data_IF_072683238158
#
_entry.id   IF_072683238158
#
_cell.length_a   1.000
_cell.length_b   1.000
_cell.length_c   1.000
_cell.angle_alpha   90.00
_cell.angle_beta   90.00
_cell.angle_gamma   90.00
#
_symmetry.space_group_name_H-M   'P 1'
#
loop_
_entity.id
_entity.type
_entity.pdbx_description
1 polymer ?
#
# COMPACT_ATOMS: atom_id res chain seq x y z
N UNK A 1 -7.59 -25.45 35.58
CA UNK A 1 -6.82 -25.53 34.45
C UNK A 1 -7.34 -24.57 33.79
N UNK A 2 -8.59 -24.05 33.08
CA UNK A 2 -9.30 -23.16 32.62
C UNK A 2 -8.69 -21.84 33.13
N UNK A 3 -9.46 -22.33 33.96
CA UNK A 3 -9.16 -20.28 34.71
C UNK A 3 -7.90 -19.53 35.10
N UNK A 4 -6.73 -20.27 35.24
CA UNK A 4 -5.47 -20.02 35.18
C UNK A 4 -4.95 -19.61 33.99
N UNK A 5 -5.27 -20.20 32.75
CA UNK A 5 -5.12 -19.98 31.37
C UNK A 5 -5.83 -18.97 31.00
N UNK A 6 -7.07 -18.24 31.54
CA UNK A 6 -7.32 -17.33 31.15
C UNK A 6 -7.05 -15.89 31.44
N UNK A 7 -6.36 -15.97 32.88
CA UNK A 7 -5.90 -15.09 33.67
C UNK A 7 -4.39 -14.60 32.79
N UNK A 8 -3.91 -15.66 32.44
CA UNK A 8 -2.41 -15.53 32.19
C UNK A 8 -2.79 -14.79 30.77
N UNK A 9 -3.37 -15.25 29.59
CA UNK A 9 -3.74 -14.93 28.74
C UNK A 9 -4.64 -13.21 28.82
N UNK A 10 -5.72 -13.13 29.48
CA UNK A 10 -5.57 -11.67 29.60
C UNK A 10 -5.12 -10.95 30.14
N UNK A 11 -3.75 -10.70 30.88
CA UNK A 11 -2.52 -10.28 31.64
C UNK A 11 -1.82 -9.84 29.85
N UNK A 12 -1.28 -11.25 28.86
CA UNK A 12 -0.57 -11.04 28.18
C UNK A 12 -1.12 -9.87 27.01
N UNK A 13 -2.50 -10.14 26.85
CA UNK A 13 -3.36 -9.53 26.01
C UNK A 13 -2.94 -7.84 26.48
N UNK A 14 -3.08 -7.73 27.67
CA UNK A 14 -3.21 -6.37 28.34
C UNK A 14 -1.91 -5.65 27.93
N UNK A 15 -0.89 -6.19 28.40
CA UNK A 15 0.71 -6.15 28.40
C UNK A 15 0.82 -5.71 26.68
N UNK A 16 0.55 -6.47 25.96
CA UNK A 16 0.56 -6.29 24.49
C UNK A 16 0.06 -5.31 23.73
N UNK A 17 -1.35 -4.50 24.18
CA UNK A 17 -2.06 -3.56 24.41
C UNK A 17 -1.68 -2.49 24.45
N UNK A 18 -0.95 -2.16 26.05
CA UNK A 18 -0.49 -1.30 26.48
C UNK A 18 1.00 -0.62 25.88
N UNK A 19 1.45 -1.79 25.90
CA UNK A 19 2.96 -1.62 25.02
C UNK A 19 2.72 -0.80 23.65
N UNK A 20 1.93 -0.99 22.71
CA UNK A 20 1.30 -0.79 21.16
C UNK A 20 0.49 0.66 21.37
N UNK A 21 -0.25 1.39 22.90
CA UNK A 21 -0.78 2.51 23.06
C UNK A 21 0.80 2.84 23.61
N UNK A 22 1.38 2.69 24.26
CA UNK A 22 2.89 4.22 24.35
C UNK A 22 3.68 3.58 23.17
N UNK A 23 3.84 2.90 22.29
CA UNK A 23 4.60 3.19 20.92
C UNK A 23 3.43 4.25 19.91
N UNK A 24 1.65 3.78 19.86
CA UNK A 24 1.33 4.58 19.14
C UNK A 24 1.42 6.48 19.70
N UNK A 25 1.03 6.30 20.88
CA UNK A 25 1.25 7.39 21.82
C UNK A 25 2.67 8.30 21.14
N UNK A 26 3.41 7.72 21.09
CA UNK A 26 5.13 8.36 21.12
C UNK A 26 5.20 8.50 19.24
N UNK A 27 4.17 8.23 18.37
CA UNK A 27 4.05 8.05 16.89
C UNK A 27 2.87 9.15 16.99
N UNK A 28 2.15 9.07 17.78
CA UNK A 28 1.68 10.62 17.81
C UNK A 28 1.86 11.70 18.28
N UNK A 29 3.07 11.96 19.12
CA UNK A 29 3.96 13.28 19.21
C UNK A 29 4.45 13.51 17.93
N UNK A 30 4.93 13.09 16.99
CA UNK A 30 5.22 13.04 15.72
C UNK A 30 4.52 13.62 14.54
N UNK A 31 3.49 12.70 14.92
CA UNK A 31 2.66 12.82 13.31
C UNK A 31 1.17 13.26 13.79
N UNK A 32 1.02 14.30 14.05
CA UNK A 32 0.04 15.00 15.17
C UNK A 32 -1.98 14.81 14.31
N UNK A 33 -2.56 13.99 13.85
CA UNK A 33 -4.00 13.55 13.79
C UNK A 33 -4.77 13.49 14.37
N UNK A 34 -6.15 13.88 14.49
CA UNK A 34 -7.22 13.46 15.33
C UNK A 34 -8.07 12.15 14.40
N UNK A 35 -8.53 11.14 14.50
CA UNK A 35 -8.86 10.06 14.02
C UNK A 35 -10.42 10.59 12.91
N UNK A 36 -10.98 11.35 13.68
CA UNK A 36 -12.62 11.92 13.11
C UNK A 36 -12.21 12.80 12.32
N UNK A 37 -10.97 13.01 12.07
CA UNK A 37 -10.93 14.97 11.13
C UNK A 37 -11.93 14.91 10.27
N UNK A 38 -12.44 13.74 9.66
CA UNK A 38 -12.99 13.48 8.18
C UNK A 38 -14.45 13.61 8.59
N UNK A 39 -15.18 13.45 9.96
CA UNK A 39 -16.30 13.88 10.11
C UNK A 39 -16.58 15.03 10.34
N UNK A 40 -17.62 15.37 9.08
CA UNK A 40 -17.82 16.85 9.12
C UNK A 40 -17.12 17.82 8.18
N UNK A 41 -16.18 17.27 8.40
CA UNK A 41 -14.61 18.19 7.92
C UNK A 41 -15.20 18.91 6.57
N UNK A 42 -14.38 20.18 6.52
CA UNK A 42 -14.50 20.76 5.52
C UNK A 42 -13.14 21.13 4.17
N UNK A 43 -13.19 20.97 3.00
CA UNK A 43 -11.89 20.45 2.44
C UNK A 43 -11.79 21.83 1.93
N UNK A 44 -10.88 22.73 1.95
CA UNK A 44 -10.31 24.03 1.50
C UNK A 44 -9.07 23.88 0.50
N UNK A 45 -8.89 24.68 -0.78
CA UNK A 45 -7.91 24.79 -1.26
C UNK A 45 -7.35 26.29 -1.04
N UNK A 46 -6.14 26.58 -0.57
CA UNK A 46 -5.03 25.86 0.16
C UNK A 46 -5.36 25.30 1.44
N UNK A 47 -4.81 24.27 1.76
CA UNK A 47 -4.75 23.95 3.34
C UNK A 47 -5.09 22.61 3.33
N UNK A 48 -5.89 21.74 2.51
CA UNK A 48 -6.80 20.17 2.73
C UNK A 48 -7.66 20.06 3.89
N UNK A 49 -7.61 18.93 4.81
CA UNK A 49 -8.72 18.40 5.06
C UNK A 49 -8.88 19.39 6.56
N UNK A 50 -9.87 20.55 6.68
CA UNK A 50 -10.41 21.27 8.01
C UNK A 50 -11.34 20.66 9.22
N UNK A 51 -11.21 19.99 10.18
CA UNK A 51 -11.83 19.64 10.71
C UNK A 51 -13.05 20.75 10.99
N UNK A 52 -14.04 20.03 11.46
CA UNK A 52 -15.41 20.88 11.86
C UNK A 52 -15.24 22.28 12.67
N UNK A 53 -15.68 22.68 12.82
CA UNK A 53 -15.74 23.45 14.15
C UNK A 53 -16.20 23.04 15.86
N UNK A 54 -16.98 22.09 15.70
CA UNK A 54 -16.87 20.99 16.68
C UNK A 54 -16.30 20.62 17.24
N UNK A 55 -14.98 20.01 16.31
CA UNK A 55 -13.89 19.22 16.83
C UNK A 55 -12.46 19.95 17.09
N UNK A 56 -13.15 21.43 17.15
CA UNK A 56 -12.16 22.34 17.76
C UNK A 56 -11.35 22.18 18.98
N UNK A 57 -11.73 21.41 19.89
CA UNK A 57 -11.32 21.30 20.84
C UNK A 57 -10.51 19.57 21.05
N UNK A 58 -10.65 18.43 20.03
CA UNK A 58 -10.16 17.23 19.95
C UNK A 58 -8.59 17.65 18.83
N UNK A 59 -8.46 18.71 17.94
CA UNK A 59 -7.39 19.63 17.69
C UNK A 59 -6.77 20.15 18.55
N UNK A 60 -7.09 21.24 19.45
CA UNK A 60 -6.54 21.64 20.58
C UNK A 60 -5.80 20.43 21.49
N UNK A 61 -6.31 19.63 21.54
CA UNK A 61 -5.77 18.58 22.59
C UNK A 61 -5.05 17.68 22.28
N UNK A 62 -5.55 17.38 20.82
CA UNK A 62 -4.01 16.34 19.94
C UNK A 62 -3.56 16.36 19.24
N UNK A 63 -4.16 17.54 18.24
CA UNK A 63 -2.71 18.24 17.56
C UNK A 63 -1.95 19.71 17.90
N UNK A 64 -2.32 20.38 18.77
CA UNK A 64 -1.23 21.29 19.00
C UNK A 64 -1.01 21.16 20.14
N UNK A 65 -1.74 20.32 21.42
CA UNK A 65 -0.86 20.34 22.61
C UNK A 65 -0.13 19.24 23.24
N UNK A 66 -0.01 18.16 21.71
CA UNK A 66 -0.58 16.98 22.33
C UNK A 66 -0.54 16.30 22.90
N UNK A 67 -1.97 16.38 24.46
CA UNK A 67 -2.11 15.96 25.51
C UNK A 67 -2.65 14.86 25.43
N UNK A 68 -3.52 13.85 24.60
CA UNK A 68 -4.06 12.65 24.30
C UNK A 68 -3.43 11.98 24.27
N UNK A 69 -2.01 12.45 23.28
CA UNK A 69 -1.21 11.31 23.13
C UNK A 69 0.17 11.00 24.52
N UNK A 70 -0.24 11.79 25.10
CA UNK A 70 0.92 11.87 26.24
C UNK A 70 -0.09 11.26 27.24
N UNK A 71 -1.39 11.30 27.68
CA UNK A 71 -2.08 10.62 28.34
C UNK A 71 -1.82 9.54 28.11
N UNK A 72 -2.59 8.79 26.43
CA UNK A 72 -2.24 7.43 26.43
C UNK A 72 -0.75 6.77 26.54
N UNK A 73 0.49 7.70 26.37
CA UNK A 73 1.23 6.57 27.12
C UNK A 73 1.63 7.03 28.20
N UNK A 74 1.21 7.80 29.52
CA UNK A 74 1.48 7.60 30.98
C UNK A 74 0.31 6.74 30.65
N UNK A 75 -0.80 6.17 30.46
CA UNK A 75 -1.94 5.16 30.76
C UNK A 75 -1.15 4.01 30.68
N UNK A 76 -0.30 3.83 29.34
CA UNK A 76 0.03 2.76 29.14
C UNK A 76 1.43 2.18 30.00
N UNK A 77 2.22 2.69 29.93
CA UNK A 77 3.29 3.07 30.96
C UNK A 77 2.42 2.23 32.20
N UNK A 78 1.74 3.10 33.00
CA UNK A 78 0.73 2.64 33.88
C UNK A 78 0.38 1.45 34.18
N UNK A 79 -0.43 0.97 33.50
CA UNK A 79 -1.09 -0.53 33.05
C UNK A 79 0.13 -1.58 33.18
N UNK A 80 1.22 -1.53 32.05
CA UNK A 80 2.48 -1.99 32.03
C UNK A 80 2.89 -2.23 33.11
N UNK A 81 3.29 -1.35 34.64
CA UNK A 81 3.70 -1.36 35.65
C UNK A 81 2.89 -1.89 36.61
N UNK A 82 1.22 -1.90 36.21
CA UNK A 82 0.74 -2.39 37.48
C UNK A 82 0.05 -3.98 36.85
N UNK A 83 0.42 -5.03 35.59
CA UNK A 83 0.52 -5.84 35.18
C UNK A 83 1.79 -6.60 35.38
N UNK A 84 3.12 -5.80 35.21
CA UNK A 84 4.13 -6.27 35.70
C UNK A 84 4.90 -5.70 36.88
N UNK A 85 4.63 -5.87 38.24
CA UNK A 85 5.04 -4.94 38.79
C UNK A 85 6.41 -4.63 39.23
N UNK A 86 7.02 -3.82 39.22
CA UNK A 86 8.25 -3.46 40.01
C UNK A 86 8.40 -4.12 41.48
N UNK A 87 9.63 -4.35 41.97
CA UNK A 87 9.90 -5.00 43.40
C UNK A 87 8.59 -3.96 44.30
N UNK A 88 8.72 -2.93 44.01
CA UNK A 88 8.10 -2.36 45.49
C UNK A 88 6.82 -2.11 45.02
N UNK A 89 6.04 -2.10 43.84
CA UNK A 89 4.73 -1.75 43.85
C UNK A 89 3.80 -3.29 44.29
N UNK A 90 4.78 -3.94 44.14
CA UNK A 90 4.18 -5.74 44.12
C UNK A 90 3.50 -5.73 46.10
N UNK A 91 2.17 -5.90 45.43
CA UNK A 91 1.27 -6.50 46.86
C UNK A 91 0.70 -5.54 47.64
N UNK A 92 0.79 -4.26 46.54
CA UNK A 92 0.44 -2.69 47.09
C UNK A 92 -1.23 -3.16 47.25
N UNK A 93 -2.26 -2.17 47.72
CA UNK A 93 -3.72 -2.33 47.36
C UNK A 93 -3.95 -1.70 46.12
N UNK A 94 -3.22 -0.98 45.32
CA UNK A 94 -3.23 -0.51 44.15
C UNK A 94 -3.16 -1.48 43.21
N UNK A 95 -1.65 -2.42 43.32
CA UNK A 95 -1.80 -3.35 42.32
C UNK A 95 -2.69 -4.63 42.67
N UNK A 96 -3.38 -4.90 43.43
CA UNK A 96 -4.87 -5.47 43.98
C UNK A 96 -5.97 -5.44 43.40
N UNK A 97 -5.67 -4.46 43.12
CA UNK A 97 -7.28 -3.53 42.41
C UNK A 97 -7.70 -4.40 41.05
N UNK A 98 -8.89 -4.58 41.09
CA UNK A 98 -9.33 -5.39 39.87
C UNK A 98 -10.17 -4.36 38.81
N UNK A 99 -10.53 -3.19 39.19
CA UNK A 99 -11.54 -2.17 39.21
C UNK A 99 -10.60 -1.43 38.37
N UNK A 100 -9.55 -1.23 39.36
CA UNK A 100 -8.73 -0.62 38.69
C UNK A 100 -7.75 -0.62 37.19
N UNK A 101 -7.39 -1.94 37.42
CA UNK A 101 -7.22 -2.16 35.71
C UNK A 101 -8.30 -2.03 34.81
N UNK A 102 -9.12 -2.51 35.31
CA UNK A 102 -10.79 -2.26 34.06
C UNK A 102 -10.51 -0.82 33.46
N UNK A 103 -10.80 -0.45 34.58
CA UNK A 103 -11.54 1.61 34.88
C UNK A 103 -9.60 1.80 33.48
N UNK A 104 -8.67 1.51 34.02
CA UNK A 104 -7.53 2.01 33.13
C UNK A 104 -7.73 1.57 31.68
N UNK A 105 -7.99 0.37 31.23
CA UNK A 105 -7.45 -0.29 29.99
C UNK A 105 -9.04 -0.03 29.49
N UNK A 106 -9.98 0.62 29.80
CA UNK A 106 -11.07 1.51 29.64
C UNK A 106 -10.58 2.85 28.83
N UNK A 107 -9.96 3.36 30.17
CA UNK A 107 -9.29 4.97 29.43
C UNK A 107 -8.08 5.03 28.43
N UNK A 108 -7.58 3.71 28.17
CA UNK A 108 -6.53 3.64 27.29
C UNK A 108 -7.21 3.62 25.92
N UNK A 109 -7.97 2.57 25.96
CA UNK A 109 -9.08 2.20 24.48
C UNK A 109 -9.32 3.65 23.98
N UNK A 110 -10.41 4.31 25.34
CA UNK A 110 -10.89 5.39 24.53
C UNK A 110 -9.78 6.85 24.30
N UNK A 111 -8.49 6.72 24.85
CA UNK A 111 -7.85 7.81 24.43
C UNK A 111 -6.48 7.15 23.27
N UNK A 112 -6.74 5.96 23.26
CA UNK A 112 -5.86 5.34 21.62
C UNK A 112 -6.81 5.57 20.42
N UNK A 113 -8.36 5.38 20.59
CA UNK A 113 -8.83 5.48 19.42
C UNK A 113 -8.81 7.38 18.79
N UNK A 114 -8.70 8.05 19.66
CA UNK A 114 -8.79 9.53 19.40
C UNK A 114 -7.49 9.67 18.43
N UNK A 115 -6.48 8.88 18.36
CA UNK A 115 -5.72 8.80 17.12
C UNK A 115 -5.37 8.12 16.33
N UNK A 116 -4.73 8.43 15.21
CA UNK A 116 -4.50 6.53 14.27
C UNK A 116 -3.48 7.37 13.07
N UNK A 117 -2.62 6.63 12.51
CA UNK A 117 -2.30 6.71 11.21
C UNK A 117 -2.85 5.81 9.86
N UNK A 118 -3.57 6.87 9.23
CA UNK A 118 -3.40 6.52 7.92
C UNK A 118 -3.76 7.62 6.51
N UNK A 119 -3.28 7.51 5.56
CA UNK A 119 -3.64 8.42 4.66
C UNK A 119 -4.07 8.26 3.87
N UNK A 120 -5.63 8.85 4.26
CA UNK A 120 -6.86 8.91 3.00
C UNK A 120 -6.91 9.74 2.31
N UNK A 121 -7.11 9.63 1.35
CA UNK A 121 -6.93 10.61 -0.12
C UNK A 121 -8.41 10.89 -0.39
N UNK A 122 -9.66 11.34 -0.15
CA UNK A 122 -10.91 11.10 0.12
C UNK A 122 -11.26 12.44 -1.83
N UNK A 123 -11.40 11.67 -2.55
CA UNK A 123 -11.54 12.57 -3.52
C UNK A 123 -12.87 12.09 -4.47
N UNK A 124 -14.19 13.10 -3.54
CA UNK A 124 -15.62 12.87 -3.98
C UNK A 124 -15.88 13.07 -5.25
N UNK A 125 -15.02 14.10 -6.03
CA UNK A 125 -14.84 14.05 -7.79
C UNK A 125 -15.21 12.69 -8.53
N UNK A 126 -14.57 11.55 -7.53
CA UNK A 126 -14.44 10.49 -9.08
C UNK A 126 -15.56 9.60 -8.53
N UNK A 127 -16.76 9.82 -7.75
CA UNK A 127 -17.77 9.37 -7.62
C UNK A 127 -18.50 9.87 -8.89
N UNK A 128 -18.09 10.45 -9.68
CA UNK A 128 -19.78 10.50 -10.79
C UNK A 128 -18.32 10.28 -12.20
N UNK A 129 -17.15 9.61 -11.89
CA UNK A 129 -16.42 8.82 -13.02
C UNK A 129 -17.04 8.32 -14.06
N UNK A 130 -17.17 8.77 -15.71
CA UNK A 130 -17.50 8.57 -16.40
C UNK A 130 -17.84 7.11 -16.52
N UNK A 131 -18.95 6.06 -16.84
CA UNK A 131 -18.69 4.13 -16.56
C UNK A 131 -17.64 4.37 -18.49
N UNK A 132 -16.36 4.02 -17.90
CA UNK A 132 -15.76 3.77 -19.40
C UNK A 132 -15.82 2.04 -19.34
N UNK A 133 -16.37 1.38 -20.32
CA UNK A 133 -16.02 -0.34 -20.84
C UNK A 133 -14.75 -0.55 -20.47
N UNK A 134 -14.59 -2.24 -19.93
CA UNK A 134 -13.42 -2.91 -19.52
C UNK A 134 -12.44 -2.78 -20.36
N UNK A 135 -11.16 -2.25 -19.94
CA UNK A 135 -9.94 -2.11 -20.94
C UNK A 135 -9.97 -3.71 -21.57
N UNK A 136 -9.71 -4.13 -23.32
CA UNK A 136 -10.12 -5.09 -23.50
C UNK A 136 -8.40 -5.29 -23.59
N UNK A 137 -7.56 -6.39 -23.10
CA UNK A 137 -5.91 -6.67 -22.93
C UNK A 137 -5.59 -7.33 -24.12
N UNK A 138 -6.58 -7.79 -25.37
CA UNK A 138 -6.12 -8.59 -26.32
C UNK A 138 -5.65 -7.61 -27.53
N UNK A 139 -4.07 -8.25 -27.86
CA UNK A 139 -3.53 -7.31 -29.57
C UNK A 139 -4.67 -7.28 -29.76
N UNK A 140 -4.58 -6.10 -30.83
CA UNK A 140 -5.78 -5.51 -31.95
C UNK A 140 -5.69 -6.81 -32.54
N UNK A 141 -6.89 -7.41 -32.77
CA UNK A 141 -7.43 -8.70 -34.03
C UNK A 141 -6.70 -7.73 -35.07
N UNK A 142 -6.21 -8.88 -36.23
CA UNK A 142 -5.43 -8.18 -37.21
C UNK A 142 -6.74 -7.36 -38.35
N UNK A 143 -8.05 -7.34 -37.87
CA UNK A 143 -9.33 -6.32 -38.91
C UNK A 143 -9.57 -4.87 -38.34
N UNK A 144 -8.68 -4.33 -37.13
CA UNK A 144 -8.99 -2.97 -36.81
C UNK A 144 -7.57 -1.91 -37.78
N UNK A 145 -8.01 -1.34 -38.85
CA UNK A 145 -7.42 0.02 -39.24
C UNK A 145 -6.41 0.63 -37.85
N UNK A 146 -5.49 1.25 -38.14
CA UNK A 146 -5.23 1.89 -36.87
C UNK A 146 -5.52 3.36 -36.95
N UNK A 147 -6.80 3.55 -37.85
CA UNK A 147 -7.75 4.76 -37.38
C UNK A 147 -8.54 4.66 -36.65
N UNK A 148 -9.62 3.11 -35.85
CA UNK A 148 -10.01 3.22 -35.35
C UNK A 148 -9.93 3.40 -33.84
N UNK A 149 -8.48 3.46 -33.59
CA UNK A 149 -7.84 3.66 -32.26
C UNK A 149 -7.71 5.32 -32.10
N UNK A 150 -7.78 6.07 -32.83
CA UNK A 150 -7.13 7.63 -33.18
C UNK A 150 -8.53 8.32 -32.04
N UNK A 151 -8.13 8.51 -31.38
CA UNK A 151 -9.28 9.17 -30.32
C UNK A 151 -9.89 8.69 -29.23
N UNK A 152 -9.41 7.04 -29.13
CA UNK A 152 -9.81 6.22 -27.80
C UNK A 152 -8.95 6.25 -26.96
N UNK A 153 -7.75 5.73 -27.34
CA UNK A 153 -6.60 5.68 -26.85
C UNK A 153 -5.79 7.24 -26.66
N UNK A 154 -5.96 7.96 -25.40
CA UNK A 154 -5.28 9.25 -25.23
C UNK A 154 -4.01 9.39 -24.92
N UNK A 155 -2.99 7.94 -25.46
CA UNK A 155 -1.56 7.97 -25.15
C UNK A 155 -1.19 8.14 -27.10
N UNK A 156 -2.14 8.02 -28.10
CA UNK A 156 -1.61 8.11 -29.36
C UNK A 156 -1.57 9.67 -30.04
N UNK A 157 -0.42 10.38 -30.47
CA UNK A 157 -0.23 12.03 -31.09
C UNK A 157 -2.25 11.76 -31.66
N UNK A 158 -2.12 13.08 -31.81
CA UNK A 158 -1.64 14.13 -31.21
C UNK A 158 -1.64 14.34 -29.97
N UNK A 159 -0.78 14.66 -29.21
CA UNK A 159 -0.61 14.54 -27.79
C UNK A 159 -1.15 16.10 -27.65
N UNK A 160 -1.97 16.00 -25.92
CA UNK A 160 -1.95 17.26 -25.44
C UNK A 160 -0.80 18.36 -24.94
N UNK A 161 -0.68 19.48 -25.82
CA UNK A 161 0.44 19.97 -25.34
C UNK A 161 0.72 20.76 -24.14
N UNK A 162 -0.40 20.95 -23.08
CA UNK A 162 -0.49 21.02 -21.95
C UNK A 162 0.33 19.78 -20.88
N UNK A 163 0.04 18.67 -21.44
CA UNK A 163 0.24 17.50 -21.04
C UNK A 163 1.56 16.98 -21.07
N UNK A 164 1.92 17.18 -22.45
CA UNK A 164 2.85 16.48 -23.17
C UNK A 164 4.46 17.10 -21.94
N UNK A 165 5.29 16.25 -21.36
CA UNK A 165 6.40 16.76 -21.06
C UNK A 165 7.73 16.73 -21.95
N UNK A 166 7.59 15.60 -22.44
CA UNK A 166 8.98 14.79 -23.58
C UNK A 166 8.91 13.40 -24.21
N UNK A 167 10.04 13.11 -24.75
CA UNK A 167 10.48 11.55 -24.84
C UNK A 167 11.42 10.80 -24.27
N UNK A 168 11.32 10.05 -24.47
CA UNK A 168 12.86 8.83 -24.45
C UNK A 168 12.86 7.91 -25.43
N UNK A 169 14.08 7.50 -25.53
CA UNK A 169 14.36 6.27 -26.48
C UNK A 169 15.36 5.69 -25.97
N UNK A 170 14.96 4.58 -25.93
CA UNK A 170 16.07 3.50 -25.67
C UNK A 170 16.96 3.11 -26.80
N UNK A 171 18.30 2.98 -26.68
CA UNK A 171 19.21 3.12 -28.22
C UNK A 171 19.25 1.58 -28.35
N UNK A 172 19.18 0.89 -27.30
CA UNK A 172 19.93 -0.64 -27.35
C UNK A 172 18.70 -1.46 -27.90
N UNK A 173 17.21 -1.43 -27.32
CA UNK A 173 16.00 -1.95 -28.00
C UNK A 173 15.32 -0.63 -28.64
N UNK A 174 15.84 0.13 -29.28
CA UNK A 174 15.57 1.10 -30.07
C UNK A 174 13.66 1.59 -29.42
N UNK A 175 13.31 1.22 -28.27
CA UNK A 175 11.83 1.61 -27.61
C UNK A 175 11.82 3.07 -27.87
N UNK A 176 10.54 3.32 -28.06
CA UNK A 176 10.31 4.65 -27.75
C UNK A 176 9.34 5.31 -26.47
N UNK A 177 9.44 6.25 -25.57
CA UNK A 177 8.47 6.35 -24.79
C UNK A 177 8.15 8.05 -25.23
N UNK A 178 6.97 8.12 -24.96
CA UNK A 178 6.12 9.43 -24.12
C UNK A 178 6.20 9.86 -22.83
N UNK A 179 6.83 10.96 -22.38
CA UNK A 179 6.56 11.16 -20.92
C UNK A 179 5.57 12.37 -20.72
N UNK A 180 3.96 11.99 -20.29
CA UNK A 180 2.58 12.86 -20.17
C UNK A 180 2.19 13.03 -18.38
N UNK A 181 2.15 14.38 -18.52
CA UNK A 181 1.37 14.43 -16.91
C UNK A 181 -0.12 13.84 -17.21
N UNK A 182 0.04 13.15 -15.75
CA UNK A 182 -1.84 12.66 -15.44
C UNK A 182 -2.73 13.71 -15.51
N UNK A 183 -3.92 13.60 -16.64
CA UNK A 183 -4.91 14.47 -16.61
C UNK A 183 -5.59 14.71 -15.85
N UNK A 184 -5.67 13.76 -15.00
CA UNK A 184 -6.82 13.18 -13.97
C UNK A 184 -6.13 13.45 -12.27
N UNK A 185 -5.21 13.14 -12.20
CA UNK A 185 -4.23 13.49 -11.24
C UNK A 185 -4.79 14.28 -10.22
N UNK A 186 -4.80 13.00 -8.73
CA UNK A 186 -4.84 13.44 -7.19
C UNK A 186 -3.92 14.06 -6.81
N UNK A 187 -2.62 13.44 -7.48
CA UNK A 187 -1.68 13.78 -6.74
C UNK A 187 -0.66 14.84 -7.55
N UNK A 188 -0.49 16.00 -7.43
CA UNK A 188 0.76 16.95 -8.11
C UNK A 188 1.63 16.57 -8.84
N UNK A 189 2.00 16.52 -9.70
CA UNK A 189 3.31 15.97 -10.39
C UNK A 189 3.62 14.99 -10.99
N UNK A 190 2.14 13.97 -10.16
CA UNK A 190 1.74 12.19 -10.98
C UNK A 190 2.25 12.29 -12.47
N UNK A 191 3.07 11.90 -13.55
CA UNK A 191 3.27 11.65 -14.63
C UNK A 191 3.55 10.09 -14.86
N UNK A 192 3.35 10.30 -16.27
CA UNK A 192 3.24 8.94 -16.99
C UNK A 192 4.03 8.49 -18.15
N UNK A 193 4.96 7.47 -18.13
CA UNK A 193 5.97 6.70 -19.23
C UNK A 193 5.32 5.64 -20.24
N UNK A 194 4.72 6.24 -21.06
CA UNK A 194 4.10 5.89 -22.07
C UNK A 194 4.97 5.11 -23.53
N UNK A 195 4.56 3.60 -23.53
CA UNK A 195 5.26 3.26 -24.82
C UNK A 195 4.63 4.44 -26.06
N UNK A 196 5.40 4.61 -27.22
CA UNK A 196 4.91 5.55 -28.13
C UNK A 196 4.14 4.59 -28.95
N UNK A 197 4.81 3.05 -29.74
CA UNK A 197 3.98 2.00 -30.13
C UNK A 197 2.67 1.28 -29.32
N UNK A 198 1.58 1.22 -29.59
CA UNK A 198 1.03 0.24 -29.20
C UNK A 198 2.02 -0.96 -28.38
N UNK A 199 1.62 -0.82 -27.19
CA UNK A 199 2.00 -2.03 -26.63
C UNK A 199 0.73 -2.98 -25.31
N UNK A 200 0.54 -3.97 -25.18
CA UNK A 200 -0.48 -4.19 -24.50
C UNK A 200 -0.43 -3.69 -22.84
N UNK A 201 -0.45 -3.59 -22.20
CA UNK A 201 -0.76 -3.54 -20.79
C UNK A 201 -0.87 -4.48 -19.71
N UNK A 202 -0.95 -5.78 -20.73
CA UNK A 202 -1.15 -6.74 -20.01
C UNK A 202 0.07 -7.60 -20.20
N UNK A 203 1.46 -7.00 -21.15
CA UNK A 203 2.60 -7.74 -21.38
C UNK A 203 3.31 -7.68 -20.06
N UNK A 204 4.37 -8.34 -20.06
CA UNK A 204 5.39 -8.30 -18.79
C UNK A 204 6.23 -6.38 -19.30
N UNK A 205 7.22 -6.11 -18.31
CA UNK A 205 8.00 -4.91 -18.71
C UNK A 205 9.25 -5.92 -18.74
N UNK A 206 9.67 -4.98 -19.91
CA UNK A 206 11.04 -5.30 -20.33
C UNK A 206 12.24 -4.94 -19.76
N UNK A 207 13.34 -5.42 -19.76
CA UNK A 207 14.73 -5.09 -19.11
C UNK A 207 14.86 -3.09 -19.40
N UNK A 208 14.30 -2.62 -21.20
CA UNK A 208 14.49 -0.94 -21.53
C UNK A 208 13.30 -0.79 -20.51
N UNK A 209 12.38 -1.08 -20.34
CA UNK A 209 10.65 -0.45 -19.40
C UNK A 209 11.86 0.01 -17.96
N UNK A 210 12.20 -1.34 -17.25
CA UNK A 210 12.69 -1.30 -16.08
C UNK A 210 14.00 -0.33 -16.08
N UNK A 211 14.76 -0.23 -17.13
CA UNK A 211 16.10 0.62 -16.65
C UNK A 211 15.92 2.05 -17.20
N UNK A 212 15.00 2.43 -18.04
CA UNK A 212 14.39 3.58 -17.49
C UNK A 212 13.78 4.00 -16.80
N UNK A 213 12.90 3.61 -16.43
CA UNK A 213 12.38 3.80 -14.85
C UNK A 213 12.61 4.03 -13.82
N UNK A 214 14.28 2.89 -14.00
CA UNK A 214 14.93 3.25 -11.99
C UNK A 214 15.90 4.43 -12.22
N UNK A 215 16.34 5.13 -14.29
CA UNK A 215 16.92 6.38 -14.35
C UNK A 215 16.48 7.30 -13.87
N UNK A 216 15.18 7.07 -14.63
CA UNK A 216 14.30 8.18 -14.00
C UNK A 216 13.60 8.80 -12.67
N UNK A 217 13.78 7.53 -11.95
CA UNK A 217 13.92 7.79 -9.85
C UNK A 217 15.23 8.36 -9.78
N UNK A 218 16.36 8.30 -10.00
CA UNK A 218 17.79 8.62 -9.85
C UNK A 218 17.79 9.97 -10.09
N UNK A 219 17.45 10.28 -11.33
CA UNK A 219 17.41 11.72 -11.59
C UNK A 219 16.39 12.58 -11.10
N UNK A 220 15.51 12.15 -10.87
CA UNK A 220 14.32 12.78 -9.71
C UNK A 220 15.01 12.77 -8.15
N UNK A 221 15.64 12.26 -7.46
CA UNK A 221 16.48 12.21 -6.68
C UNK A 221 17.53 13.08 -6.37
N UNK A 222 18.19 13.20 -8.32
CA UNK A 222 19.55 14.23 -7.88
C UNK A 222 18.42 15.39 -7.70
N UNK A 223 17.37 15.60 -8.01
CA UNK A 223 16.67 16.81 -7.91
C UNK A 223 16.30 17.26 -6.97
N UNK A 224 16.36 16.39 -5.39
CA UNK A 224 15.67 16.40 -4.42
C UNK A 224 14.50 16.27 -4.46
N UNK A 225 13.77 15.49 -5.54
CA UNK A 225 12.52 14.58 -5.70
C UNK A 225 12.75 13.21 -5.26
N UNK A 226 11.18 12.92 -4.78
CA UNK A 226 11.16 11.65 -4.43
C UNK A 226 9.91 11.06 -5.29
N UNK A 227 9.98 10.02 -6.15
CA UNK A 227 8.97 9.25 -6.79
C UNK A 227 9.01 7.86 -5.89
N UNK A 228 8.14 6.87 -6.63
CA UNK A 228 8.45 5.48 -7.04
C UNK A 228 7.35 5.14 -8.00
N UNK A 229 7.66 4.58 -9.19
CA UNK A 229 7.11 4.15 -9.63
C UNK A 229 5.93 2.77 -9.89
N UNK A 230 5.15 3.03 -10.20
CA UNK A 230 4.04 1.62 -10.45
C UNK A 230 3.66 1.20 -11.92
N UNK A 231 3.28 0.16 -11.92
CA UNK A 231 2.97 -0.73 -13.45
C UNK A 231 1.29 -1.41 -12.68
N UNK A 232 0.54 -1.30 -13.20
CA UNK A 232 -0.70 -2.43 -13.21
C UNK A 232 -0.30 -3.48 -14.34
N UNK A 233 -0.17 -4.40 -14.24
CA UNK A 233 -0.18 -5.26 -15.37
C UNK A 233 -1.57 -6.39 -15.27
N UNK A 234 -2.50 -6.22 -16.47
CA UNK A 234 -3.70 -7.44 -16.92
C UNK A 234 -4.89 -6.32 -16.30
N UNK A 235 -5.85 -7.28 -16.11
CA UNK A 235 -7.17 -7.08 -15.99
C UNK A 235 -7.56 -6.70 -14.76
N UNK A 236 -6.94 -7.66 -13.72
CA UNK A 236 -6.69 -7.59 -12.14
C UNK A 236 -5.75 -6.88 -11.65
N UNK A 237 -5.31 -5.80 -12.30
CA UNK A 237 -4.25 -5.29 -11.34
C UNK A 237 -5.11 -3.64 -11.28
N UNK A 238 -6.19 -3.21 -11.74
CA UNK A 238 -6.38 -2.12 -11.46
C UNK A 238 -6.21 -1.15 -12.53
N UNK A 239 -5.42 -1.45 -13.73
CA UNK A 239 -5.22 -1.27 -14.77
C UNK A 239 -6.64 -0.12 -15.59
N UNK A 240 -6.57 1.19 -15.90
CA UNK A 240 -7.81 1.27 -16.78
C UNK A 240 -7.96 1.88 -17.88
N UNK A 241 -6.38 1.61 -18.77
CA UNK A 241 -5.62 2.03 -20.26
C UNK A 241 -5.68 0.96 -20.62
N UNK A 242 -5.76 0.38 -21.63
CA UNK A 242 -4.91 -0.91 -22.51
C UNK A 242 -3.74 -0.61 -22.88
N UNK A 243 -3.17 0.37 -23.50
CA UNK A 243 -1.59 0.96 -23.63
C UNK A 243 -0.68 1.17 -22.49
N UNK A 244 0.29 0.10 -22.94
CA UNK A 244 1.06 -0.10 -22.03
C UNK A 244 1.61 1.63 -21.31
N UNK A 245 1.62 1.54 -20.05
CA UNK A 245 1.84 2.99 -19.71
C UNK A 245 2.71 2.30 -17.94
N UNK A 246 3.64 2.93 -17.36
CA UNK A 246 4.26 3.15 -16.32
C UNK A 246 3.72 4.30 -15.62
N UNK A 247 3.82 4.65 -14.13
CA UNK A 247 3.06 5.88 -13.05
C UNK A 247 4.19 5.65 -12.20
N UNK A 248 4.40 7.43 -12.48
CA UNK A 248 5.24 8.06 -11.36
C UNK A 248 4.93 8.79 -10.43
N UNK A 249 4.85 8.02 -8.82
CA UNK A 249 4.00 9.17 -8.51
C UNK A 249 4.75 9.66 -7.38
N UNK A 250 5.17 10.94 -6.69
CA UNK A 250 5.67 12.14 -5.56
C UNK A 250 5.49 11.71 -4.43
N UNK A 251 6.22 11.59 -3.63
CA UNK A 251 6.19 10.94 -2.49
C UNK A 251 6.79 12.23 -1.56
N UNK A 252 6.55 12.71 -0.42
CA UNK A 252 6.76 13.57 0.21
C UNK A 252 8.13 13.55 1.34
N UNK A 253 7.82 11.65 1.68
CA UNK A 253 8.45 11.41 2.85
C UNK A 253 10.00 10.99 2.33
N UNK A 254 11.27 11.90 2.70
CA UNK A 254 12.43 10.87 2.00
C UNK A 254 12.60 9.51 2.22
N UNK A 255 11.82 8.71 3.41
CA UNK A 255 12.02 7.16 3.29
C UNK A 255 11.78 6.44 1.98
N UNK A 256 10.77 7.30 0.92
CA UNK A 256 10.02 6.45 0.04
C UNK A 256 8.34 6.21 0.76
N UNK A 257 7.63 5.32 -0.12
CA UNK A 257 6.22 4.99 0.55
C UNK A 257 6.98 4.07 1.62
N UNK A 258 5.39 3.70 2.51
CA UNK A 258 5.62 2.85 3.73
C UNK A 258 6.16 1.64 3.46
N UNK A 259 5.71 0.84 2.28
CA UNK A 259 6.66 -0.39 1.67
C UNK A 259 7.78 -0.49 1.79
N UNK A 260 8.54 0.63 1.39
CA UNK A 260 9.66 0.69 0.90
C UNK A 260 10.49 0.63 2.16
N UNK A 261 9.88 1.55 3.29
CA UNK A 261 10.35 1.43 4.43
C UNK A 261 10.63 0.02 5.74
N UNK A 262 9.37 -0.20 5.23
CA UNK A 262 9.37 -1.79 5.99
C UNK A 262 9.93 -2.90 5.05
N UNK A 263 10.56 -2.89 4.19
CA UNK A 263 11.82 -3.56 3.25
C UNK A 263 12.79 -3.67 3.46
N UNK A 264 13.27 -2.14 3.78
CA UNK A 264 14.35 -1.24 4.41
C UNK A 264 14.99 -2.20 5.57
N UNK A 265 14.04 -1.91 7.21
CA UNK A 265 13.97 -2.29 7.56
C UNK A 265 14.33 -4.20 8.14
N UNK A 266 13.42 -4.76 6.95
CA UNK A 266 13.32 -6.23 7.14
C UNK A 266 14.87 -6.82 6.80
N UNK A 267 14.76 -7.58 7.71
CA UNK A 267 16.60 -8.77 7.91
C UNK A 267 15.83 -9.64 6.96
N UNK A 268 16.63 -10.08 6.28
CA UNK A 268 17.07 -10.94 4.75
C UNK A 268 18.36 -11.45 4.98
N UNK A 269 18.07 -12.71 4.50
CA UNK A 269 19.09 -13.27 3.96
C UNK A 269 20.54 -12.79 3.63
N UNK A 270 20.09 -12.49 2.53
CA UNK A 270 21.18 -11.93 1.39
C UNK A 270 20.14 -10.86 0.69
N UNK A 271 21.52 -10.26 0.22
CA UNK A 271 20.74 -8.84 -0.53
C UNK A 271 20.20 -9.21 -2.10
N UNK A 272 20.59 -9.73 -2.85
CA UNK A 272 20.81 -11.10 -3.16
C UNK A 272 19.38 -11.93 -3.41
N UNK A 273 18.55 -12.07 -2.70
CA UNK A 273 17.37 -13.00 -2.17
C UNK A 273 16.09 -12.30 -2.16
N UNK A 274 14.85 -12.72 -3.43
CA UNK A 274 14.03 -12.46 -2.90
C UNK A 274 13.49 -12.74 -1.33
N UNK A 275 12.25 -12.10 -0.84
CA UNK A 275 11.71 -11.64 0.54
C UNK A 275 10.46 -11.85 0.52
N UNK A 276 9.48 -11.79 1.41
CA UNK A 276 7.92 -10.84 1.57
C UNK A 276 8.08 -10.76 3.56
N UNK A 277 7.73 -9.72 3.71
CA UNK A 277 7.33 -9.04 4.40
C UNK A 277 6.14 -9.55 5.39
N UNK A 278 6.08 -10.92 7.00
CA UNK A 278 5.46 -11.41 7.35
C UNK A 278 4.00 -10.86 7.80
N UNK A 279 4.00 -9.55 8.44
CA UNK A 279 2.76 -8.93 8.75
C UNK A 279 2.70 -8.21 7.67
N UNK A 280 2.41 -8.49 6.57
CA UNK A 280 1.48 -7.89 5.74
C UNK A 280 0.34 -9.25 5.08
N UNK A 281 -1.30 -8.27 4.91
CA UNK A 281 -2.11 -9.59 4.74
C UNK A 281 -1.99 -10.03 3.48
N UNK A 282 -1.49 -10.00 2.18
CA UNK A 282 -1.84 -10.41 1.05
C UNK A 282 -0.63 -10.84 0.70
N UNK A 283 -0.30 -11.06 -0.17
CA UNK A 283 0.78 -12.05 -1.26
C UNK A 283 1.56 -10.90 -2.16
N UNK A 284 2.74 -10.99 -1.68
CA UNK A 284 4.03 -10.12 -2.25
C UNK A 284 5.46 -10.67 -1.99
N UNK A 285 6.33 -10.45 -3.00
CA UNK A 285 7.24 -10.65 -2.97
C UNK A 285 8.30 -9.46 -3.50
N UNK A 286 9.89 -9.39 -2.61
CA UNK A 286 10.58 -8.34 -3.01
C UNK A 286 12.06 -8.55 -2.97
N UNK A 287 12.51 -7.49 -3.91
CA UNK A 287 13.95 -7.84 -3.84
C UNK A 287 14.19 -6.82 -3.67
N UNK A 288 15.62 -6.75 -3.09
CA UNK A 288 16.27 -5.32 -2.74
C UNK A 288 17.27 -5.22 -4.33
N UNK A 289 17.53 -4.19 -4.60
CA UNK A 289 18.43 -3.68 -5.68
C UNK A 289 19.65 -3.19 -5.37
N UNK A 290 20.78 -3.79 -5.41
CA UNK A 290 22.21 -3.59 -5.32
C UNK A 290 22.97 -2.78 -6.13
N UNK A 291 22.55 -1.64 -6.50
CA UNK A 291 22.91 -1.03 -7.75
C UNK A 291 23.60 0.16 -7.17
N UNK A 292 25.22 0.64 -7.50
CA UNK A 292 25.90 1.30 -7.56
C UNK A 292 25.26 2.39 -7.85
N UNK A 293 25.38 3.78 -7.75
CA UNK A 293 25.39 5.20 -8.70
C UNK A 293 26.06 5.12 -9.31
N UNK A 294 26.89 5.22 -9.68
CA UNK A 294 28.04 4.92 -10.76
C UNK A 294 27.88 3.74 -11.23
N UNK A 295 26.96 2.48 -11.37
CA UNK A 295 26.72 1.97 -12.58
C UNK A 295 26.33 1.85 -13.79
N UNK A 296 27.20 0.93 -14.68
CA UNK A 296 26.46 1.30 -16.16
C UNK A 296 24.67 0.89 -16.41
N UNK A 297 24.64 1.38 -17.83
CA UNK A 297 23.37 1.17 -17.93
C UNK A 297 22.95 -0.22 -17.67
N UNK A 298 24.20 -1.36 -18.70
CA UNK A 298 24.22 -2.92 -18.31
C UNK A 298 24.16 -3.71 -17.17
N UNK A 299 24.82 -3.25 -16.43
CA UNK A 299 24.90 -3.25 -14.73
C UNK A 299 23.65 -3.41 -14.26
N UNK A 300 23.04 -2.41 -14.22
CA UNK A 300 21.20 -2.22 -13.46
C UNK A 300 20.38 -2.75 -14.48
N UNK A 301 20.60 -3.49 -15.59
CA UNK A 301 19.57 -3.82 -16.76
C UNK A 301 19.75 -5.33 -15.94
N UNK A 302 20.86 -5.81 -15.99
CA UNK A 302 20.89 -7.41 -15.51
C UNK A 302 20.20 -7.25 -14.12
N UNK A 303 20.72 -6.37 -13.28
CA UNK A 303 19.76 -6.49 -11.73
C UNK A 303 18.51 -6.56 -11.81
N UNK A 304 18.05 -5.60 -12.63
CA UNK A 304 16.78 -4.90 -12.76
C UNK A 304 16.00 -5.94 -13.57
N UNK A 305 16.78 -6.84 -14.68
CA UNK A 305 15.64 -7.55 -14.79
C UNK A 305 16.05 -9.60 -14.54
N UNK A 306 17.13 -9.74 -13.79
CA UNK A 306 17.16 -10.65 -12.92
C UNK A 306 15.89 -10.35 -11.53
N UNK A 307 16.07 -9.58 -11.17
CA UNK A 307 15.22 -8.88 -9.64
C UNK A 307 13.63 -9.36 -10.17
N UNK A 308 13.17 -8.50 -11.73
CA UNK A 308 12.19 -8.82 -12.39
C UNK A 308 11.53 -10.08 -12.60
N UNK A 309 11.89 -11.08 -13.17
CA UNK A 309 12.09 -12.19 -13.46
C UNK A 309 11.87 -13.21 -12.36
N UNK A 310 12.55 -12.99 -11.37
CA UNK A 310 12.69 -14.42 -9.83
C UNK A 310 11.37 -13.40 -9.11
N UNK A 311 10.98 -12.00 -8.98
CA UNK A 311 9.69 -11.74 -8.21
C UNK A 311 8.42 -12.48 -9.50
N UNK A 312 8.43 -12.17 -10.59
CA UNK A 312 7.50 -12.39 -11.48
C UNK A 312 7.22 -13.87 -11.58
N UNK A 313 8.16 -14.84 -11.31
CA UNK A 313 8.30 -16.96 -11.04
C UNK A 313 7.78 -17.10 -9.95
N UNK A 314 8.26 -16.18 -8.64
CA UNK A 314 7.28 -16.04 -7.46
C UNK A 314 5.83 -15.87 -7.24
N UNK A 315 5.80 -14.99 -7.89
CA UNK A 315 4.24 -14.02 -8.00
C UNK A 315 3.18 -15.32 -9.01
N UNK A 316 3.62 -16.28 -10.11
CA UNK A 316 3.38 -17.27 -10.55
C UNK A 316 3.24 -18.29 -9.61
N UNK A 317 4.30 -18.75 -9.19
CA UNK A 317 4.09 -19.79 -8.21
C UNK A 317 2.91 -19.28 -6.87
N UNK A 318 2.80 -18.05 -6.24
CA UNK A 318 2.17 -18.06 -5.63
C UNK A 318 1.10 -18.59 -6.22
N UNK A 319 0.33 -17.90 -6.83
CA UNK A 319 -1.13 -18.06 -8.07
C UNK A 319 -1.24 -19.50 -7.81
N UNK A 320 -0.53 -20.10 -8.60
CA UNK A 320 -0.84 -22.16 -8.81
C UNK A 320 -1.15 -22.36 -7.51
N UNK A 321 -1.46 -21.76 -5.94
CA UNK A 321 -1.67 -22.71 -5.18
C UNK A 321 -3.01 -21.90 -4.65
N UNK A 322 -3.91 -21.10 -5.50
CA UNK A 322 -5.05 -20.51 -4.94
C UNK A 322 -6.09 -21.31 -5.73
N UNK A 323 -6.75 -22.18 -4.79
CA UNK A 323 -7.58 -22.82 -5.89
C UNK A 323 -8.71 -21.65 -6.37
N UNK A 324 -9.07 -20.60 -6.36
CA UNK A 324 -10.74 -19.57 -6.57
C UNK A 324 -9.09 -18.44 -7.94
N UNK A 325 -8.27 -18.88 -8.14
CA UNK A 325 -7.62 -18.14 -9.38
C UNK A 325 -8.69 -17.77 -10.56
N UNK A 326 -8.89 -16.89 -11.33
CA UNK A 326 -9.36 -17.16 -12.43
C UNK A 326 -8.59 -17.16 -13.61
N UNK A 327 -9.05 -17.75 -14.50
CA UNK A 327 -8.57 -18.57 -15.73
C UNK A 327 -8.14 -17.84 -16.45
N UNK A 328 -6.84 -17.21 -17.00
CA UNK A 328 -6.41 -16.06 -17.70
C UNK A 328 -4.87 -16.04 -17.45
N UNK A 329 -4.33 -14.93 -18.64
CA UNK A 329 -3.13 -14.09 -18.66
C UNK A 329 -3.01 -13.70 -16.78
N UNK A 330 -1.91 -13.68 -16.11
CA UNK A 330 -1.44 -13.39 -14.73
C UNK A 330 -1.44 -12.27 -14.68
N UNK A 331 -2.63 -11.41 -13.41
CA UNK A 331 -2.53 -10.02 -13.18
C UNK A 331 -1.50 -9.90 -11.99
N UNK A 332 -1.17 -8.59 -12.09
CA UNK A 332 -0.26 -8.66 -11.22
C UNK A 332 0.29 -7.11 -11.22
N UNK A 333 0.84 -6.09 -9.97
CA UNK A 333 1.45 -5.10 -9.62
C UNK A 333 2.46 -4.96 -9.31
N UNK A 334 3.56 -4.54 -10.01
CA UNK A 334 5.07 -3.60 -9.75
C UNK A 334 4.94 -2.68 -9.08
N UNK A 335 5.89 -2.29 -8.40
CA UNK A 335 5.94 -0.70 -7.54
C UNK A 335 8.02 -1.00 -7.93
N UNK A 336 8.28 -0.12 -8.18
CA UNK A 336 10.04 -0.06 -8.24
C UNK A 336 9.94 1.27 -7.59
N UNK A 337 11.41 1.55 -6.32
CA UNK A 337 11.66 2.48 -5.47
C UNK A 337 13.55 2.36 -6.33
N UNK A 338 13.91 3.08 -6.05
CA UNK A 338 15.36 3.46 -6.08
C UNK A 338 15.87 2.32 -5.04
N UNK A 339 15.59 1.96 -4.27
CA UNK A 339 16.17 0.62 -3.57
C UNK A 339 15.54 -1.09 -3.71
N UNK A 340 14.17 -1.02 -3.96
CA UNK A 340 13.27 -2.79 -4.17
C UNK A 340 12.76 -2.10 -5.82
N UNK A 341 12.69 -3.71 -5.61
CA UNK A 341 11.34 -3.98 -6.97
C UNK A 341 10.50 -4.64 -5.56
N UNK A 342 9.07 -4.71 -6.00
CA UNK A 342 8.12 -5.42 -5.31
C UNK A 342 7.08 -5.77 -6.46
N UNK A 343 6.82 -7.32 -6.28
CA UNK A 343 5.94 -7.27 -7.04
C UNK A 343 4.63 -8.44 -6.37
N UNK A 344 3.44 -7.70 -6.81
CA UNK A 344 2.03 -8.44 -5.76
C UNK A 344 1.07 -8.71 -6.84
N UNK A 345 0.42 -9.51 -6.24
CA UNK A 345 -0.84 -10.52 -7.00
C UNK A 345 -1.50 -9.05 -7.67
N UNK A 346 -2.20 -9.61 -8.49
CA UNK A 346 -3.37 -8.34 -9.13
C UNK A 346 -4.96 -9.10 -7.71
N UNK A 347 -5.20 -7.93 -7.55
CA UNK A 347 -6.90 -8.30 -6.60
C UNK A 347 -7.73 -7.87 -7.35
N UNK A 348 -8.68 -9.48 -7.04
CA UNK A 348 -9.86 -9.05 -7.70
C UNK A 348 -10.33 -7.53 -8.13
N UNK A 349 -10.48 -6.62 -9.49
CA UNK A 349 -11.04 -5.43 -10.16
C UNK A 349 -12.45 -5.81 -9.13
N UNK A 350 -13.05 -4.86 -8.04
CA UNK A 350 -14.18 -4.69 -7.27
C UNK A 350 -15.07 -3.66 -8.76
N UNK A 351 -16.29 -4.85 -9.03
CA UNK A 351 -17.07 -3.93 -10.58
C UNK A 351 -18.02 -2.81 -10.29
N UNK A 352 -17.82 -2.03 -10.13
CA UNK A 352 -18.27 -0.35 -9.92
C UNK A 352 -18.17 0.08 -8.40
N UNK A 353 -17.77 0.59 -8.02
CA UNK A 353 -18.36 1.55 -6.90
C UNK A 353 -19.40 2.33 -7.24
N UNK A 354 -20.34 1.91 -7.18
CA UNK A 354 -21.74 2.45 -7.43
C UNK A 354 -22.91 1.39 -7.15
N UNK A 355 -23.11 0.95 -5.87
CA UNK A 355 -24.15 0.66 -5.14
C UNK A 355 -23.57 0.95 -3.40
N UNK A 356 -24.30 1.75 -2.69
CA UNK A 356 -24.88 2.12 -1.37
C UNK A 356 -25.37 0.99 -1.05
N UNK A 357 -24.72 -0.30 -0.46
CA UNK A 357 -25.67 -1.40 0.41
C UNK A 357 -24.95 -1.26 1.39
N UNK A 358 -25.89 -1.08 2.75
CA UNK A 358 -25.20 -0.89 3.84
C UNK A 358 -24.09 -2.34 4.27
N UNK A 359 -22.94 -2.07 4.73
CA UNK A 359 -22.20 -3.38 5.40
C UNK A 359 -22.56 -3.85 6.44
N UNK A 360 -23.05 -5.30 6.11
CA UNK A 360 -23.16 -6.47 6.95
C UNK A 360 -21.62 -6.43 6.87
N UNK A 361 -21.30 -6.87 8.56
CA UNK A 361 -20.04 -7.28 8.75
C UNK A 361 -19.62 -8.74 8.00
N UNK A 362 -18.39 -8.68 7.85
CA UNK A 362 -17.92 -10.06 7.45
C UNK A 362 -17.61 -10.81 8.74
N UNK A 363 -18.58 -11.49 9.12
CA UNK A 363 -18.70 -12.70 10.26
C UNK A 363 -17.05 -13.87 9.72
N UNK A 364 -16.27 -13.97 10.77
CA UNK A 364 -15.37 -14.26 11.11
C UNK A 364 -15.63 -15.86 11.44
N UNK A 365 -16.08 -16.35 10.83
CA UNK A 365 -16.40 -18.17 11.42
C UNK A 365 -15.27 -18.48 11.54
N UNK A 366 -14.68 -18.75 13.25
CA UNK A 366 -14.06 -19.36 13.98
C UNK A 366 -15.24 -20.36 14.40
N UNK A 367 -15.38 -21.67 13.80
CA UNK A 367 -16.00 -23.01 14.43
C UNK A 367 -14.96 -24.13 13.92
N UNK A 368 -14.54 -24.90 14.56
CA UNK A 368 -14.42 -25.94 15.77
C UNK A 368 -15.00 -26.70 15.38
N UNK A 369 -14.07 -27.77 15.07
CA UNK A 369 -14.23 -29.56 15.04
C UNK A 369 -15.35 -30.34 14.57
N UNK A 370 -15.17 -31.05 13.93
CA UNK A 370 -16.10 -31.94 13.42
C UNK A 370 -15.50 -33.33 12.78
N UNK A 371 -14.62 -34.32 12.98
CA UNK A 371 -14.25 -35.69 12.93
C UNK A 371 -15.20 -36.23 12.00
N UNK A 372 -14.97 -36.93 11.24
CA UNK A 372 -15.75 -37.88 10.30
C UNK A 372 -14.77 -38.14 9.30
N UNK A 373 -14.05 -39.52 8.69
CA UNK A 373 -13.82 -40.24 8.62
C UNK A 373 -14.33 -41.00 7.49
N UNK A 374 -13.73 -41.36 6.49
CA UNK A 374 -13.68 -41.89 4.83
C UNK A 374 -14.84 -43.13 5.48
N UNK A 375 -15.50 -43.32 4.77
CA UNK A 375 -16.66 -44.65 4.21
C UNK A 375 -16.99 -44.73 2.70
N UNK A 376 -16.27 -45.64 1.77
CA UNK A 376 -17.01 -45.55 0.40
C UNK A 376 -18.72 -46.34 0.55
N UNK A 377 -19.15 -46.70 -0.20
CA UNK A 377 -19.48 -47.44 -1.15
C UNK A 377 -19.58 -47.54 -2.50
N UNK A 378 -19.19 -48.00 -3.75
CA UNK A 378 -19.69 -49.31 -4.23
C UNK A 378 -21.17 -49.58 -4.18
N UNK A 379 -21.83 -48.80 -5.33
CA UNK A 379 -22.01 -49.58 -6.52
C UNK A 379 -22.68 -48.44 -6.89
#
# INVERSE_FOLDING_TARGET
MGNLVWHEYARYVTLTASVYTVWAGFFGLIYRKFFWDFVNGTIRSPGGLQPAPQDAIFISVIVKAPIVPIISMILGVAIIALEYPAPFFKGTSIHRSFILRIVGLILQAFFAVLFYQFELRHCPALLQKPPLPSPHFDPPSVHLAPDHLKGVDPFLPPYNPQLYVGELKDEEEGIEYVILLNKYSVVPNHFLMVTKEYQSQATPLLPADLVQAYFILLAARKQHQNYFMIYNCGEQSGASQPHKHLQFIPIEDEEGPPIERAARAAHIQAEWKPFSLPNLPFAHHIRRLSIPPSASRDEAESVLATAFLELLDLAISTVRHIEDHPVGMPSYNVVLTPGHLFVSRGGARQPGGARGGQGRGADADLEGRGVRQCARPAD
#
